data_IF_302941986361
#
_entry.id   IF_302941986361
#
_cell.length_a   1.000
_cell.length_b   1.000
_cell.length_c   1.000
_cell.angle_alpha   90.00
_cell.angle_beta   90.00
_cell.angle_gamma   90.00
#
_symmetry.space_group_name_H-M   'P 1'
#
loop_
_entity.id
_entity.type
_entity.pdbx_description
1 polymer ?
#
# COMPACT_ATOMS: atom_id res chain seq x y z
N UNK A 1 -17.59 17.66 25.73
CA UNK A 1 -17.65 17.91 24.54
C UNK A 1 -19.30 17.72 23.90
N UNK A 2 -19.51 18.80 23.16
CA UNK A 2 -21.23 18.36 22.45
C UNK A 2 -20.88 17.18 21.53
N UNK A 3 -21.96 16.05 21.20
CA UNK A 3 -21.36 15.05 21.02
C UNK A 3 -21.23 14.95 19.02
N UNK A 4 -21.62 16.61 18.79
CA UNK A 4 -21.48 16.85 17.06
C UNK A 4 -20.18 16.69 16.72
N UNK A 5 -19.22 17.23 17.18
CA UNK A 5 -18.16 17.38 17.36
C UNK A 5 -16.91 15.62 17.79
N UNK A 6 -17.34 15.17 18.24
CA UNK A 6 -16.57 14.05 18.39
C UNK A 6 -15.92 13.05 17.40
N UNK A 7 -16.52 12.63 16.21
CA UNK A 7 -15.92 11.87 15.11
C UNK A 7 -14.55 12.91 14.49
N UNK A 8 -15.02 14.28 14.76
CA UNK A 8 -13.75 14.94 14.31
C UNK A 8 -12.14 15.05 15.31
N UNK A 9 -12.94 14.94 16.34
CA UNK A 9 -11.34 14.82 17.25
C UNK A 9 -11.07 14.09 17.38
N UNK A 10 -11.92 12.55 16.84
CA UNK A 10 -11.38 11.16 16.65
C UNK A 10 -10.34 10.95 15.68
N UNK A 11 -10.81 12.17 14.13
CA UNK A 11 -9.95 11.95 13.43
C UNK A 11 -8.89 12.66 13.46
N UNK A 12 -8.23 13.68 14.06
CA UNK A 12 -7.51 14.44 14.50
C UNK A 12 -6.84 13.23 15.42
N UNK A 13 -7.09 13.15 16.28
CA UNK A 13 -6.41 12.15 17.30
C UNK A 13 -5.61 10.73 16.38
N UNK A 14 -6.04 10.07 15.97
CA UNK A 14 -5.88 9.27 14.87
C UNK A 14 -4.92 9.33 13.78
N UNK A 15 -5.02 10.72 13.40
CA UNK A 15 -4.18 11.57 12.54
C UNK A 15 -2.43 11.74 13.56
N UNK A 16 -2.46 12.23 14.83
CA UNK A 16 -1.85 12.58 15.44
C UNK A 16 -1.13 10.97 15.99
N UNK A 17 -1.86 10.55 16.19
CA UNK A 17 -1.06 8.20 16.33
C UNK A 17 -0.42 8.36 15.24
N UNK A 18 -0.91 8.37 13.99
CA UNK A 18 -0.18 7.57 13.39
C UNK A 18 1.19 8.73 12.56
N UNK A 19 0.84 9.71 12.74
CA UNK A 19 2.15 10.45 12.67
C UNK A 19 3.08 10.21 14.08
N UNK A 20 3.19 10.16 15.10
CA UNK A 20 3.99 9.44 15.98
C UNK A 20 4.32 8.22 16.26
N UNK A 21 3.33 7.33 15.31
CA UNK A 21 4.02 6.03 14.82
C UNK A 21 5.03 5.94 13.53
N UNK A 22 4.58 7.12 12.72
CA UNK A 22 5.69 6.93 11.63
C UNK A 22 7.06 7.95 12.15
N UNK A 23 6.83 8.86 12.77
CA UNK A 23 7.92 9.64 13.26
C UNK A 23 9.32 8.99 13.76
N UNK A 24 8.35 8.06 14.92
CA UNK A 24 9.42 7.07 15.63
C UNK A 24 9.54 5.36 14.80
N UNK A 25 9.07 5.43 13.92
CA UNK A 25 9.39 4.16 12.50
C UNK A 25 10.63 3.78 12.73
N UNK A 26 11.32 2.89 13.31
CA UNK A 26 13.08 2.58 13.08
C UNK A 26 13.21 2.23 11.34
N UNK A 27 14.47 2.47 11.46
CA UNK A 27 15.27 2.15 9.89
C UNK A 27 14.94 0.89 9.63
N UNK A 28 15.01 0.88 8.56
CA UNK A 28 14.87 -0.97 8.41
C UNK A 28 15.05 -0.99 7.13
N UNK A 29 15.64 -2.70 6.60
CA UNK A 29 16.11 -3.18 5.44
C UNK A 29 16.55 -1.86 4.27
N UNK A 30 16.02 -1.78 3.21
CA UNK A 30 16.30 -0.78 2.12
C UNK A 30 16.70 0.34 2.75
N UNK A 31 15.83 0.85 3.96
CA UNK A 31 16.27 2.18 4.33
C UNK A 31 17.35 2.39 5.16
N UNK A 32 18.29 1.47 4.95
CA UNK A 32 19.73 1.61 5.37
C UNK A 32 20.61 2.22 4.57
N UNK A 33 20.06 2.41 2.99
CA UNK A 33 20.35 2.80 2.20
C UNK A 33 20.63 4.09 2.45
N UNK A 34 19.59 4.58 2.29
CA UNK A 34 19.31 6.17 2.44
C UNK A 34 19.96 7.22 3.82
N UNK A 35 20.70 6.22 4.66
CA UNK A 35 21.32 6.96 5.32
C UNK A 35 22.19 8.05 5.05
N UNK A 36 22.79 6.91 3.91
CA UNK A 36 23.85 8.32 3.51
C UNK A 36 23.72 9.58 3.10
N UNK A 37 24.00 10.82 3.75
CA UNK A 37 24.01 12.13 3.77
C UNK A 37 25.30 12.71 2.70
N UNK A 38 26.55 11.38 2.10
CA UNK A 38 26.84 12.95 1.87
C UNK A 38 26.88 13.03 -0.11
N UNK A 39 25.49 12.33 -0.43
CA UNK A 39 25.10 13.06 -1.88
C UNK A 39 23.99 14.06 -1.82
N UNK A 40 23.96 15.31 -2.22
CA UNK A 40 23.10 16.22 -2.35
C UNK A 40 22.02 15.29 -3.55
N UNK A 41 21.27 15.39 -3.24
CA UNK A 41 20.12 14.51 -3.89
C UNK A 41 19.91 15.03 -5.49
N UNK A 42 20.33 14.34 -6.29
CA UNK A 42 20.00 14.37 -7.76
C UNK A 42 18.95 13.47 -8.00
N UNK A 43 17.87 13.91 -7.52
CA UNK A 43 16.91 12.89 -7.34
C UNK A 43 16.59 11.94 -8.43
N UNK A 44 16.54 13.54 -9.86
CA UNK A 44 16.29 12.62 -11.59
C UNK A 44 17.50 11.95 -11.80
N UNK A 45 18.97 11.91 -11.85
CA UNK A 45 19.85 10.88 -11.75
C UNK A 45 19.81 9.93 -10.89
N UNK A 46 19.19 9.77 -9.86
CA UNK A 46 19.08 8.99 -9.31
C UNK A 46 17.79 7.65 -9.26
N UNK A 47 17.04 8.53 -10.30
CA UNK A 47 15.78 7.92 -10.49
C UNK A 47 16.44 7.43 -11.92
N UNK A 48 16.76 8.20 -12.80
CA UNK A 48 17.49 7.06 -14.28
C UNK A 48 17.89 6.28 -13.86
N UNK A 49 18.86 6.62 -12.68
CA UNK A 49 20.09 5.01 -12.89
C UNK A 49 19.35 3.90 -12.11
N UNK A 50 17.78 3.96 -11.19
CA UNK A 50 17.13 3.28 -10.72
C UNK A 50 16.17 3.09 -11.72
N UNK A 51 16.04 3.07 -12.91
CA UNK A 51 15.19 3.23 -13.94
C UNK A 51 15.73 2.00 -15.11
N UNK A 52 17.55 2.61 -15.21
CA UNK A 52 17.82 1.47 -15.88
C UNK A 52 18.17 0.46 -14.96
N UNK A 53 18.67 0.00 -13.66
CA UNK A 53 19.46 -0.62 -13.10
C UNK A 53 19.11 -1.41 -12.02
N UNK A 54 17.84 -0.70 -11.57
CA UNK A 54 17.71 -0.90 -9.61
C UNK A 54 16.23 -0.90 -9.77
N UNK A 55 14.92 -0.18 -9.93
CA UNK A 55 13.98 -0.58 -9.90
C UNK A 55 13.18 0.98 -10.61
N UNK A 56 12.29 0.55 -11.62
CA UNK A 56 12.15 1.70 -12.36
C UNK A 56 10.53 2.45 -12.39
N UNK A 57 10.16 1.76 -11.11
CA UNK A 57 8.44 2.25 -10.66
C UNK A 57 8.63 3.59 -10.51
N UNK A 58 7.61 4.58 -10.64
CA UNK A 58 7.60 6.22 -10.34
C UNK A 58 7.43 5.94 -8.64
N UNK A 59 6.87 5.27 -7.81
CA UNK A 59 7.29 5.63 -6.55
C UNK A 59 8.52 5.70 -6.08
N UNK A 60 9.92 5.08 -6.65
CA UNK A 60 10.68 4.94 -6.65
C UNK A 60 11.71 6.62 -6.51
N UNK A 61 11.21 7.37 -7.08
CA UNK A 61 11.31 8.97 -7.64
C UNK A 61 10.96 9.34 -6.32
N UNK A 62 9.80 9.19 -5.50
CA UNK A 62 9.14 9.79 -4.02
C UNK A 62 10.19 8.99 -3.09
N UNK A 63 10.90 7.87 -2.63
CA UNK A 63 11.35 6.87 -2.39
C UNK A 63 13.03 7.83 -1.91
N UNK A 64 13.26 8.03 -2.97
CA UNK A 64 15.26 8.71 -2.98
C UNK A 64 14.64 10.14 -2.28
N UNK A 65 13.55 10.97 -2.10
CA UNK A 65 13.50 12.24 -1.81
C UNK A 65 13.25 11.61 -0.21
N UNK A 66 12.24 11.07 -0.19
CA UNK A 66 11.04 10.78 1.29
C UNK A 66 11.85 9.93 2.22
N UNK A 67 12.68 9.28 1.75
CA UNK A 67 13.26 8.59 3.04
C UNK A 67 14.59 9.15 3.87
N UNK A 68 15.61 9.91 2.70
CA UNK A 68 16.39 11.24 3.42
C UNK A 68 16.52 12.01 4.95
N UNK A 69 14.90 11.95 4.66
CA UNK A 69 14.16 13.11 5.95
C UNK A 69 12.92 12.83 6.61
N UNK A 70 13.55 12.08 7.91
CA UNK A 70 12.15 11.89 8.77
C UNK A 70 11.09 12.83 8.47
N UNK A 71 11.51 14.46 8.37
CA UNK A 71 10.25 15.40 8.29
C UNK A 71 9.31 15.15 6.90
N UNK A 72 10.17 14.55 5.45
CA UNK A 72 9.44 14.54 4.68
C UNK A 72 9.05 13.30 4.59
N UNK A 73 9.32 12.19 5.20
CA UNK A 73 8.96 10.59 5.63
C UNK A 73 7.42 10.92 6.49
N UNK A 74 7.29 12.24 7.23
CA UNK A 74 6.34 11.77 8.16
C UNK A 74 5.11 12.86 7.08
N UNK A 75 5.64 14.12 6.45
CA UNK A 75 4.64 14.87 5.67
C UNK A 75 4.25 14.35 4.68
N UNK A 76 4.65 13.04 3.87
CA UNK A 76 4.26 12.37 2.55
C UNK A 76 3.24 11.11 3.18
N UNK A 77 4.20 10.60 4.09
CA UNK A 77 2.86 9.29 4.87
C UNK A 77 1.61 9.81 5.51
N UNK A 78 1.47 11.27 5.83
CA UNK A 78 0.54 12.18 6.80
C UNK A 78 -0.77 12.06 5.18
N UNK A 79 -0.16 12.47 4.15
CA UNK A 79 -0.53 12.87 2.65
C UNK A 79 -1.39 11.44 2.33
N UNK A 80 -0.62 10.38 2.27
CA UNK A 80 -0.78 9.34 1.85
C UNK A 80 -1.88 8.62 2.71
N UNK A 81 -1.40 8.62 3.79
CA UNK A 81 -2.69 7.91 4.51
C UNK A 81 -3.63 8.60 4.62
N UNK A 82 -4.34 9.72 4.56
CA UNK A 82 -5.54 10.29 4.04
C UNK A 82 -5.94 10.44 2.84
N UNK A 83 -5.08 10.62 1.86
CA UNK A 83 -5.25 10.47 0.53
C UNK A 83 -6.08 8.39 0.50
N UNK A 84 -5.07 7.72 0.41
CA UNK A 84 -5.58 6.42 0.81
C UNK A 84 -6.71 6.00 1.11
N UNK A 85 -7.28 6.47 2.29
CA UNK A 85 -8.54 6.19 3.03
C UNK A 85 -9.56 7.23 2.50
N UNK A 86 -9.24 8.40 1.82
CA UNK A 86 -10.40 9.08 0.98
C UNK A 86 -10.66 8.40 -0.67
N UNK A 87 -9.32 7.99 -1.19
CA UNK A 87 -9.52 7.59 -2.48
C UNK A 87 -10.05 5.62 -2.15
N UNK A 88 -10.28 5.52 -1.14
CA UNK A 88 -10.82 3.92 -0.86
C UNK A 88 -12.60 4.30 -0.39
N UNK A 89 -12.62 4.95 0.92
CA UNK A 89 -13.75 6.47 0.46
C UNK A 89 -14.34 6.35 -0.69
N UNK A 90 -14.42 7.07 -1.25
CA UNK A 90 -14.87 6.98 -3.29
C UNK A 90 -14.96 5.73 -3.57
N UNK A 91 -14.45 5.05 -3.69
CA UNK A 91 -15.01 3.41 -4.01
C UNK A 91 -15.93 2.81 -3.11
N UNK A 92 -16.50 2.79 -2.21
CA UNK A 92 -17.22 2.30 -1.64
C UNK A 92 -18.26 3.06 -1.29
N UNK A 93 -18.13 4.02 -0.86
CA UNK A 93 -19.37 5.36 -0.36
C UNK A 93 -19.86 5.98 -2.29
N UNK A 94 -19.07 5.66 -3.21
CA UNK A 94 -19.04 6.34 -4.40
C UNK A 94 -19.10 8.03 -4.82
N UNK A 95 -18.52 8.39 -3.57
CA UNK A 95 -18.33 10.05 -3.32
C UNK A 95 -17.10 10.61 -2.90
N UNK A 96 -16.63 11.47 -2.51
CA UNK A 96 -15.64 12.12 -1.49
C UNK A 96 -16.24 12.80 0.17
N UNK A 97 -15.35 11.85 1.07
CA UNK A 97 -16.17 12.78 1.93
C UNK A 97 -15.80 13.83 2.48
N UNK A 98 -17.18 14.41 2.69
CA UNK A 98 -17.28 15.62 3.38
C UNK A 98 -17.15 15.59 4.91
N UNK A 99 -16.11 15.97 5.59
CA UNK A 99 -15.71 15.60 6.76
C UNK A 99 -16.22 16.31 7.70
N UNK A 100 -17.01 18.08 7.28
CA UNK A 100 -17.54 18.38 8.13
C UNK A 100 -18.77 17.93 8.17
N UNK A 101 -19.41 17.21 7.46
CA UNK A 101 -20.62 16.34 8.18
C UNK A 101 -20.81 15.10 9.25
N UNK A 102 -21.34 15.14 10.26
CA UNK A 102 -20.82 14.34 11.11
C UNK A 102 -21.47 12.40 10.57
N UNK A 103 -21.96 12.55 9.59
CA UNK A 103 -22.38 11.20 9.15
C UNK A 103 -21.14 10.71 8.26
N UNK A 104 -20.29 11.40 7.78
CA UNK A 104 -19.31 11.31 6.61
C UNK A 104 -18.40 11.27 7.32
N UNK A 105 -17.82 11.90 8.75
CA UNK A 105 -17.17 11.25 9.07
C UNK A 105 -16.85 10.02 10.02
N UNK A 106 -17.87 9.77 10.50
CA UNK A 106 -17.92 8.63 10.88
C UNK A 106 -18.24 7.64 10.03
N UNK A 107 -18.44 7.51 8.39
CA UNK A 107 -18.34 6.42 7.73
C UNK A 107 -16.88 6.50 7.37
N UNK A 108 -16.18 7.42 7.32
CA UNK A 108 -14.58 7.37 7.03
C UNK A 108 -13.77 6.86 8.73
N UNK A 109 -14.22 6.94 9.78
CA UNK A 109 -13.26 6.34 10.98
C UNK A 109 -13.81 4.58 11.01
N UNK A 110 -15.43 4.60 10.21
CA UNK A 110 -15.51 3.08 10.39
C UNK A 110 -14.80 2.65 9.02
N UNK A 111 -14.86 2.96 8.22
CA UNK A 111 -13.92 2.51 6.92
C UNK A 111 -12.45 2.53 7.57
N UNK A 112 -11.58 3.46 7.91
CA UNK A 112 -10.33 3.20 8.54
C UNK A 112 -10.15 2.41 9.38
N UNK A 113 -10.98 1.74 10.49
CA UNK A 113 -11.10 0.87 11.44
C UNK A 113 -11.22 -0.25 10.66
N UNK A 114 -12.25 -0.75 9.96
CA UNK A 114 -12.47 -2.09 9.64
C UNK A 114 -10.98 -2.18 8.29
N UNK A 115 -10.34 -1.15 7.45
CA UNK A 115 -9.28 -1.38 6.83
C UNK A 115 -8.11 -1.93 7.52
N UNK A 116 -7.61 -0.76 8.80
CA UNK A 116 -6.82 -1.79 9.49
C UNK A 116 -6.55 -2.71 10.65
N UNK A 117 -8.19 -2.90 10.64
CA UNK A 117 -8.51 -4.41 11.13
C UNK A 117 -8.22 -5.97 10.66
N UNK A 118 -8.60 -5.93 9.04
CA UNK A 118 -8.56 -6.32 8.19
C UNK A 118 -7.32 -6.98 7.70
N UNK A 119 -6.36 -5.57 7.90
CA UNK A 119 -5.09 -5.63 7.35
C UNK A 119 -4.17 -6.04 8.29
N UNK A 120 -3.00 -7.13 8.70
CA UNK A 120 -2.34 -7.45 9.33
C UNK A 120 -0.66 -7.17 9.57
N UNK A 121 -0.83 -5.86 8.54
CA UNK A 121 1.08 -5.76 8.04
C UNK A 121 0.89 -3.99 7.58
N UNK A 122 -0.23 -3.34 8.58
CA UNK A 122 -0.31 -2.12 8.48
C UNK A 122 1.06 -1.26 7.65
N UNK A 123 1.88 -0.77 9.20
CA UNK A 123 3.23 -0.88 8.92
C UNK A 123 3.75 -1.18 8.46
N UNK A 124 4.30 -1.66 7.49
CA UNK A 124 4.61 -1.93 6.27
C UNK A 124 3.78 -1.30 4.90
N UNK A 125 2.77 -1.29 5.19
CA UNK A 125 2.07 -0.62 4.10
C UNK A 125 2.54 1.65 4.16
N UNK A 126 2.62 1.46 5.54
CA UNK A 126 1.97 3.14 5.61
C UNK A 126 3.59 4.12 6.52
N UNK A 127 4.19 3.05 7.17
CA UNK A 127 5.35 3.13 7.54
C UNK A 127 6.57 2.69 7.45
N UNK A 128 6.91 1.62 6.91
CA UNK A 128 8.14 1.28 5.83
C UNK A 128 8.06 2.18 4.26
N UNK A 129 9.07 3.41 4.72
CA UNK A 129 9.01 4.57 2.84
C UNK A 129 8.94 3.31 1.84
N UNK A 130 10.10 2.22 1.71
CA UNK A 130 10.18 1.69 0.14
C UNK A 130 8.69 1.11 -0.03
N UNK A 131 7.79 0.33 0.74
CA UNK A 131 6.60 0.16 0.29
C UNK A 131 5.52 1.25 -0.03
N UNK A 132 5.26 2.16 1.00
CA UNK A 132 4.21 3.17 1.18
C UNK A 132 4.78 4.00 -0.41
N UNK A 133 5.89 4.41 -0.64
CA UNK A 133 5.86 5.22 -1.93
C UNK A 133 5.85 4.31 -3.04
N UNK A 134 6.27 2.64 -3.17
CA UNK A 134 6.43 1.78 -4.40
C UNK A 134 5.16 1.65 -4.94
N UNK A 135 4.32 1.35 -3.79
CA UNK A 135 3.21 0.39 -3.52
C UNK A 135 1.94 1.11 -3.40
N UNK A 136 1.67 1.36 -2.20
CA UNK A 136 0.47 2.06 -1.41
C UNK A 136 0.10 3.58 -2.09
N UNK A 137 1.36 4.48 -1.91
CA UNK A 137 1.25 5.85 -2.80
C UNK A 137 0.63 5.42 -4.51
N UNK A 138 0.59 4.31 -5.00
CA UNK A 138 0.49 4.37 -6.47
C UNK A 138 -1.01 3.86 -6.42
N UNK A 139 -1.05 2.87 -5.12
CA UNK A 139 -2.95 2.68 -5.19
C UNK A 139 -3.60 3.17 -5.14
N UNK A 140 -3.03 4.88 -4.29
CA UNK A 140 -3.97 5.95 -4.58
C UNK A 140 -4.42 6.22 -5.91
N UNK A 141 -3.63 6.06 -6.09
CA UNK A 141 -3.82 6.43 -7.76
C UNK A 141 -4.52 5.18 -8.31
N UNK A 142 -4.82 4.20 -8.33
CA UNK A 142 -5.24 3.06 -9.07
C UNK A 142 -6.69 2.93 -8.51
N UNK A 143 -6.66 3.80 -7.19
CA UNK A 143 -8.04 3.55 -6.35
C UNK A 143 -8.96 4.78 -7.36
N UNK A 144 -8.32 5.58 -7.87
CA UNK A 144 -8.84 7.18 -8.11
C UNK A 144 -9.20 6.61 -9.46
N UNK A 145 -8.04 5.78 -10.40
CA UNK A 145 -8.70 5.43 -11.52
C UNK A 145 -9.72 4.62 -11.76
N UNK A 146 -9.65 3.99 -10.61
CA UNK A 146 -11.17 2.76 -10.03
C UNK A 146 -11.93 3.47 -10.14
N UNK A 147 -12.08 4.50 -9.61
CA UNK A 147 -13.69 5.49 -9.20
C UNK A 147 -13.94 6.19 -10.37
N UNK A 148 -13.09 6.61 -11.58
CA UNK A 148 -13.40 7.57 -13.05
C UNK A 148 -14.04 6.40 -13.29
N UNK A 149 -13.25 5.45 -13.63
CA UNK A 149 -13.51 3.94 -14.83
C UNK A 149 -15.34 3.43 -14.00
N UNK A 150 -15.56 2.98 -12.57
CA UNK A 150 -16.61 2.58 -12.66
C UNK A 150 -18.06 3.87 -12.12
N UNK A 151 -17.73 4.70 -12.02
CA UNK A 151 -18.81 6.03 -12.30
C UNK A 151 -18.90 5.85 -13.98
N UNK A 152 -18.08 5.97 -14.62
CA UNK A 152 -18.56 6.41 -16.46
C UNK A 152 -18.75 4.86 -16.95
N UNK A 153 -18.53 3.54 -16.42
CA UNK A 153 -18.47 2.71 -17.07
C UNK A 153 -20.01 1.93 -16.15
N UNK A 154 -20.12 1.75 -15.40
CA UNK A 154 -21.00 1.32 -14.05
C UNK A 154 -22.25 2.00 -14.29
N UNK A 155 -21.93 3.24 -13.73
CA UNK A 155 -23.07 4.83 -13.56
C UNK A 155 -23.39 5.64 -13.95
N UNK A 156 -22.56 5.11 -15.56
CA UNK A 156 -23.25 6.52 -16.39
C UNK A 156 -22.77 7.92 -15.81
N UNK A 157 -22.02 8.06 -15.08
CA UNK A 157 -21.31 9.19 -14.69
C UNK A 157 -20.07 9.56 -15.29
N UNK A 158 -19.82 10.72 -16.01
CA UNK A 158 -18.40 11.60 -16.18
C UNK A 158 -18.46 12.27 -15.15
N UNK A 159 -17.29 11.73 -14.46
CA UNK A 159 -16.69 13.03 -13.55
C UNK A 159 -15.31 13.50 -13.91
N UNK A 160 -14.78 13.35 -14.67
CA UNK A 160 -13.38 13.84 -15.55
C UNK A 160 -14.11 15.63 -15.86
N UNK A 161 -13.26 16.69 -15.57
CA UNK A 161 -13.03 18.06 -15.67
C UNK A 161 -13.23 17.95 -17.44
N UNK A 162 -14.32 18.96 -17.99
CA UNK A 162 -13.99 19.21 -19.61
C UNK A 162 -13.12 20.25 -20.42
N UNK A 163 -12.13 20.58 -18.98
CA UNK A 163 -10.85 21.81 -19.23
C UNK A 163 -9.92 20.45 -20.04
N UNK A 164 -9.29 21.58 -21.07
CA UNK A 164 -8.33 20.55 -21.68
C UNK A 164 -7.04 20.51 -21.35
N UNK A 165 -6.51 21.38 -20.38
CA UNK A 165 -5.65 22.20 -19.22
C UNK A 165 -5.31 20.69 -18.15
N UNK A 166 -6.65 20.53 -17.49
CA UNK A 166 -6.77 19.64 -16.63
C UNK A 166 -6.44 18.01 -16.99
N UNK A 167 -7.24 17.53 -18.48
CA UNK A 167 -6.93 16.34 -18.48
C UNK A 167 -5.89 16.14 -18.96
N UNK A 168 -4.47 17.25 -19.84
CA UNK A 168 -3.50 17.16 -19.41
C UNK A 168 -2.67 16.54 -18.26
N UNK A 169 -3.00 17.42 -17.37
CA UNK A 169 -2.41 17.68 -16.14
C UNK A 169 -2.79 15.82 -15.80
N UNK A 170 -4.16 15.62 -15.99
CA UNK A 170 -4.86 13.91 -15.91
C UNK A 170 -4.17 12.75 -16.52
N UNK A 171 -3.73 13.34 -17.76
CA UNK A 171 -2.93 12.27 -18.95
C UNK A 171 -1.45 11.89 -17.47
N UNK A 172 -0.67 13.27 -17.33
CA UNK A 172 0.51 13.01 -16.75
C UNK A 172 0.37 12.19 -15.25
N UNK A 173 -0.92 12.16 -14.51
CA UNK A 173 -0.87 11.77 -13.33
C UNK A 173 -1.20 9.92 -13.71
N UNK A 174 -1.92 9.79 -14.67
CA UNK A 174 -2.47 8.75 -15.03
C UNK A 174 -1.44 7.60 -15.98
N UNK A 175 0.41 8.62 -16.43
CA UNK A 175 1.23 7.76 -17.30
C UNK A 175 2.05 7.47 -15.93
N UNK A 176 2.22 8.57 -14.43
CA UNK A 176 2.41 7.85 -13.21
C UNK A 176 1.87 6.54 -12.95
N UNK A 177 0.56 6.68 -13.10
CA UNK A 177 -0.32 5.69 -12.91
C UNK A 177 0.19 4.23 -13.17
N UNK A 178 0.43 3.99 -14.45
CA UNK A 178 1.14 3.21 -15.51
C UNK A 178 2.15 2.52 -14.92
N UNK A 179 3.22 3.67 -14.49
CA UNK A 179 4.52 3.23 -13.94
C UNK A 179 4.67 2.97 -12.30
N UNK A 180 3.46 2.75 -11.97
CA UNK A 180 3.20 1.99 -10.92
C UNK A 180 3.33 0.69 -9.96
N UNK A 181 3.21 -0.35 -10.86
CA UNK A 181 3.26 -1.50 -10.56
C UNK A 181 2.60 -2.32 -11.72
N UNK A 182 4.11 -3.23 -12.10
CA UNK A 182 4.47 -4.52 -13.02
C UNK A 182 2.66 -5.32 -13.47
N UNK A 183 1.73 -5.14 -12.15
CA UNK A 183 0.80 -6.19 -11.93
C UNK A 183 -0.31 -5.69 -11.72
N UNK A 184 -0.28 -4.46 -11.76
CA UNK A 184 -1.83 -3.88 -11.94
C UNK A 184 -2.55 -2.64 -12.85
N UNK A 185 -1.82 -2.38 -13.30
CA UNK A 185 -2.13 -1.41 -14.87
C UNK A 185 -2.70 -2.26 -15.95
N UNK A 186 -2.06 -3.44 -15.91
CA UNK A 186 -2.68 -4.38 -17.01
C UNK A 186 -4.52 -5.03 -16.68
N UNK A 187 -4.54 -5.05 -15.31
CA UNK A 187 -5.96 -5.01 -14.77
C UNK A 187 -7.05 -4.07 -14.82
N UNK A 188 -6.59 -3.11 -14.72
CA UNK A 188 -7.00 -1.49 -14.89
C UNK A 188 -7.17 -1.37 -16.10
N UNK A 189 -6.35 -1.74 -17.42
CA UNK A 189 -6.39 -2.00 -18.80
C UNK A 189 -8.06 -2.66 -18.90
N UNK A 190 -7.57 -3.95 -18.73
CA UNK A 190 -8.28 -4.98 -19.32
C UNK A 190 -10.40 -4.79 -18.99
N UNK A 191 -9.95 -4.10 -17.48
CA UNK A 191 -11.66 -3.70 -16.88
C UNK A 191 -11.96 -2.48 -18.06
N UNK A 192 -11.31 -1.28 -18.26
CA UNK A 192 -11.60 -0.57 -18.93
C UNK A 192 -12.16 -0.36 -20.41
N UNK A 193 -10.90 -1.28 -21.09
CA UNK A 193 -11.13 -1.99 -22.35
C UNK A 193 -12.26 -2.39 -22.80
N UNK A 194 -12.77 -3.66 -21.55
CA UNK A 194 -13.77 -4.51 -21.72
C UNK A 194 -15.07 -3.80 -21.88
N UNK A 195 -15.15 -3.16 -20.64
CA UNK A 195 -16.19 -2.01 -20.50
C UNK A 195 -16.14 -1.02 -21.58
N UNK A 196 -15.15 -0.07 -22.28
CA UNK A 196 -15.16 0.30 -23.59
C UNK A 196 -15.78 -0.10 -24.56
N UNK A 197 -15.54 -1.86 -24.46
CA UNK A 197 -16.26 -2.07 -25.81
C UNK A 197 -17.62 -2.88 -25.57
N UNK A 198 -18.09 -3.05 -24.77
CA UNK A 198 -19.71 -3.15 -24.39
C UNK A 198 -20.45 -1.74 -24.56
N UNK A 199 -19.66 -0.89 -23.74
CA UNK A 199 -20.20 0.65 -24.40
C UNK A 199 -20.46 0.92 -25.74
N UNK A 200 -19.25 0.44 -26.67
CA UNK A 200 -19.13 0.85 -27.99
C UNK A 200 -20.21 -0.04 -28.67
N UNK A 201 -20.46 -1.32 -28.80
CA UNK A 201 -21.38 -2.05 -28.88
C UNK A 201 -23.05 -1.85 -28.63
N UNK A 202 -23.32 -1.51 -27.60
CA UNK A 202 -24.10 -0.98 -26.73
C UNK A 202 -24.73 0.11 -26.93
N UNK A 203 -24.30 1.40 -26.90
CA UNK A 203 -24.41 2.45 -27.63
C UNK A 203 -24.37 3.09 -28.92
N UNK A 204 -23.80 2.24 -29.66
CA UNK A 204 -22.92 2.33 -31.08
C UNK A 204 -22.35 3.92 -31.26
N UNK A 205 -21.47 4.32 -29.97
CA UNK A 205 -20.34 5.75 -29.75
C UNK A 205 -19.61 5.13 -28.61
N UNK A 206 -18.28 5.67 -29.12
CA UNK A 206 -17.01 5.59 -28.81
C UNK A 206 -17.39 6.26 -27.00
N UNK A 207 -16.20 5.68 -26.40
CA UNK A 207 -16.24 6.50 -25.03
C UNK A 207 -15.94 7.44 -25.62
N UNK A 208 -15.86 8.79 -24.44
CA UNK A 208 -15.43 9.98 -23.94
C UNK A 208 -13.74 10.22 -24.20
N UNK A 209 -13.61 10.74 -25.05
CA UNK A 209 -12.45 11.10 -25.97
C UNK A 209 -11.33 11.84 -24.07
N UNK A 210 -12.23 12.33 -23.46
CA UNK A 210 -10.97 12.07 -21.81
C UNK A 210 -10.80 10.99 -21.11
N UNK A 211 -11.77 10.25 -21.27
CA UNK A 211 -11.57 8.57 -20.66
C UNK A 211 -10.81 7.99 -21.76
N UNK A 212 -11.12 7.81 -23.09
CA UNK A 212 -9.64 7.37 -23.63
C UNK A 212 -8.25 8.21 -23.35
N UNK A 213 -8.38 9.39 -23.56
CA UNK A 213 -6.85 10.20 -23.49
C UNK A 213 -6.27 9.31 -21.67
N UNK A 214 -6.78 9.44 -21.28
CA UNK A 214 -6.25 8.45 -19.66
C UNK A 214 -5.93 7.37 -19.95
N UNK A 215 -6.65 6.32 -20.56
CA UNK A 215 -6.28 4.63 -20.45
C UNK A 215 -5.07 4.55 -21.54
N UNK A 216 -5.26 5.44 -22.86
CA UNK A 216 -4.13 5.76 -23.20
C UNK A 216 -2.39 5.51 -22.77
N UNK A 217 -2.84 6.77 -21.92
CA UNK A 217 -1.55 7.37 -21.17
C UNK A 217 -1.60 6.56 -19.90
N UNK A 218 -2.35 5.79 -19.37
CA UNK A 218 -1.65 5.01 -18.26
C UNK A 218 -1.35 2.98 -19.43
N UNK A 219 -1.88 3.08 -20.40
CA UNK A 219 -1.47 2.18 -21.39
C UNK A 219 0.57 2.74 -21.53
N UNK A 220 0.31 3.89 -22.58
CA UNK A 220 2.05 4.55 -22.34
C UNK A 220 2.84 4.34 -21.00
N UNK A 221 2.15 4.37 -19.76
CA UNK A 221 3.29 4.43 -18.36
C UNK A 221 3.43 2.87 -18.30
N UNK A 222 1.99 2.35 -18.26
CA UNK A 222 2.57 0.74 -18.28
C UNK A 222 3.72 0.46 -19.30
N UNK A 223 3.60 0.40 -20.38
CA UNK A 223 4.69 0.02 -21.35
C UNK A 223 6.04 1.12 -21.23
N UNK A 224 6.01 2.11 -20.64
CA UNK A 224 7.44 2.69 -20.15
C UNK A 224 8.17 1.47 -19.04
N UNK A 225 6.84 1.07 -18.15
CA UNK A 225 7.51 0.05 -16.99
C UNK A 225 8.19 -1.06 -17.22
N UNK A 226 7.37 -2.03 -17.90
CA UNK A 226 7.50 -2.84 -18.78
C UNK A 226 8.73 -3.07 -19.32
N UNK A 227 9.26 -2.31 -20.47
CA UNK A 227 10.67 -2.21 -21.11
C UNK A 227 11.34 -1.72 -20.20
N UNK A 228 10.98 -1.47 -19.45
CA UNK A 228 12.48 -0.79 -18.50
C UNK A 228 13.79 -1.56 -18.43
N UNK A 229 14.73 -1.09 -18.55
CA UNK A 229 16.06 -2.23 -18.47
C UNK A 229 16.02 -2.46 -17.07
N UNK A 230 15.91 -2.38 -16.29
CA UNK A 230 16.16 -2.51 -14.68
C UNK A 230 15.35 -4.56 -14.37
N UNK A 231 14.24 -4.12 -15.46
CA UNK A 231 13.29 -5.46 -15.27
C UNK A 231 13.97 -6.37 -15.84
N UNK A 232 15.04 -6.65 -16.84
CA UNK A 232 16.30 -7.64 -17.29
C UNK A 232 17.19 -7.84 -16.11
N UNK A 233 17.63 -6.75 -15.50
CA UNK A 233 18.69 -6.74 -14.74
C UNK A 233 18.24 -7.84 -13.45
N UNK A 234 16.79 -7.35 -12.92
CA UNK A 234 16.07 -8.27 -11.58
C UNK A 234 15.96 -9.79 -12.14
N UNK A 235 15.55 -9.95 -13.39
CA UNK A 235 15.30 -11.51 -13.81
C UNK A 235 16.68 -12.12 -14.00
N UNK A 236 17.72 -11.14 -14.31
CA UNK A 236 19.06 -12.56 -14.42
C UNK A 236 19.58 -12.91 -13.02
N UNK A 237 19.03 -11.44 -11.80
CA UNK A 237 19.37 -11.88 -10.40
C UNK A 237 18.91 -13.01 -9.91
N UNK A 238 18.04 -13.36 -9.99
CA UNK A 238 17.08 -14.45 -9.57
C UNK A 238 17.25 -15.96 -10.59
N UNK A 239 18.08 -15.63 -11.63
CA UNK A 239 18.22 -17.07 -12.67
C UNK A 239 16.86 -17.64 -13.40
N UNK A 240 16.35 -16.54 -14.17
CA UNK A 240 15.24 -16.35 -14.94
C UNK A 240 15.32 -15.60 -16.14
N UNK A 241 14.56 -16.35 -17.23
CA UNK A 241 14.70 -15.23 -18.39
C UNK A 241 13.11 -14.57 -18.42
N UNK A 242 13.99 -13.33 -18.85
CA UNK A 242 12.36 -12.38 -18.73
C UNK A 242 11.50 -12.89 -19.81
N UNK A 243 10.63 -12.80 -19.39
CA UNK A 243 9.15 -13.27 -19.59
C UNK A 243 9.00 -14.56 -20.15
N UNK A 244 9.93 -15.56 -19.55
CA UNK A 244 10.19 -17.13 -19.39
C UNK A 244 8.73 -17.49 -18.69
N UNK A 245 7.92 -17.98 -19.20
CA UNK A 245 6.60 -19.43 -18.06
C UNK A 245 7.16 -20.41 -17.85
N UNK A 246 6.64 -20.93 -16.39
CA UNK A 246 6.91 -22.08 -16.33
C UNK A 246 5.55 -22.28 -15.25
N UNK A 247 5.07 -23.58 -15.58
CA UNK A 247 3.85 -23.90 -14.96
C UNK A 247 4.09 -24.11 -13.93
N UNK A 248 5.01 -24.76 -13.22
CA UNK A 248 5.40 -25.31 -11.43
C UNK A 248 5.77 -23.67 -11.30
N UNK A 249 6.79 -23.02 -11.45
CA UNK A 249 6.94 -21.86 -11.02
C UNK A 249 5.66 -20.84 -10.61
N UNK A 250 4.41 -20.88 -11.62
CA UNK A 250 3.64 -20.80 -11.48
C UNK A 250 2.57 -20.89 -10.55
N UNK A 251 2.58 -22.85 -10.21
CA UNK A 251 1.19 -22.78 -9.07
C UNK A 251 2.08 -23.29 -7.39
N UNK A 252 3.52 -23.20 -8.08
CA UNK A 252 4.47 -23.11 -6.48
C UNK A 252 4.36 -21.26 -6.33
N UNK A 253 4.00 -20.30 -6.88
CA UNK A 253 3.84 -19.14 -6.42
C UNK A 253 2.20 -18.92 -5.92
N UNK A 254 1.60 -19.50 -6.98
CA UNK A 254 0.35 -19.09 -6.41
C UNK A 254 -0.57 -19.69 -4.98
N UNK A 255 0.21 -21.26 -4.75
CA UNK A 255 0.32 -21.81 -3.94
C UNK A 255 0.84 -20.78 -2.35
N UNK A 256 2.18 -20.17 -2.24
CA UNK A 256 3.10 -19.35 -1.67
C UNK A 256 1.90 -17.77 -1.01
N UNK A 257 1.66 -17.49 -2.07
CA UNK A 257 -0.05 -16.38 -2.04
C UNK A 257 -1.27 -16.80 -1.07
N UNK A 258 -1.37 -17.99 -1.54
CA UNK A 258 -2.46 -18.79 -0.85
C UNK A 258 -2.27 -18.65 0.64
N UNK A 259 -1.04 -18.91 0.76
CA UNK A 259 -0.31 -19.48 2.44
C UNK A 259 -0.02 -18.07 2.83
N UNK A 260 0.29 -16.94 2.29
CA UNK A 260 0.23 -15.75 2.61
C UNK A 260 -1.06 -15.05 2.79
N UNK A 261 -2.41 -15.46 2.33
CA UNK A 261 -3.62 -14.85 2.87
C UNK A 261 -3.93 -15.33 4.29
N UNK A 262 -3.71 -16.48 3.93
CA UNK A 262 -3.91 -17.60 5.30
C UNK A 262 -3.13 -17.11 6.59
N UNK A 263 -2.04 -17.06 6.66
CA UNK A 263 -1.15 -16.52 7.55
C UNK A 263 -1.34 -14.87 7.97
N UNK A 264 -0.96 -13.88 7.01
CA UNK A 264 -1.50 -12.92 7.04
C UNK A 264 -2.12 -12.00 7.48
N UNK A 265 -3.47 -12.26 6.56
CA UNK A 265 -5.13 -11.91 6.32
C UNK A 265 -5.80 -13.08 6.69
N UNK A 266 -6.10 -13.90 7.58
CA UNK A 266 -6.76 -14.66 8.32
C UNK A 266 -8.64 -13.73 8.53
N UNK A 267 -8.38 -12.75 8.89
CA UNK A 267 -9.53 -12.00 9.56
C UNK A 267 -9.85 -11.71 8.09
N UNK A 268 -9.27 -10.94 6.56
CA UNK A 268 -9.66 -10.96 5.81
C UNK A 268 -10.50 -12.13 5.39
N UNK A 269 -10.06 -13.08 5.29
CA UNK A 269 -10.78 -14.41 4.36
C UNK A 269 -11.90 -14.79 5.17
N UNK A 270 -12.12 -14.32 6.71
CA UNK A 270 -13.12 -14.78 7.13
C UNK A 270 -13.97 -13.87 7.10
N UNK A 271 -13.88 -12.22 6.98
CA UNK A 271 -15.07 -11.48 6.76
C UNK A 271 -15.64 -11.76 5.32
N UNK A 272 -14.39 -12.11 4.37
CA UNK A 272 -14.74 -12.41 3.12
C UNK A 272 -15.64 -13.36 2.47
N UNK A 273 -15.93 -14.55 3.39
CA UNK A 273 -16.30 -15.38 3.38
C UNK A 273 -18.44 -14.90 3.86
N UNK A 274 -18.24 -14.28 5.07
CA UNK A 274 -19.31 -13.57 5.50
C UNK A 274 -20.01 -12.64 4.14
N UNK A 275 -18.99 -11.99 3.93
CA UNK A 275 -19.65 -10.81 2.91
C UNK A 275 -19.97 -11.47 1.61
N UNK A 276 -19.39 -12.82 1.27
CA UNK A 276 -20.04 -13.79 0.19
C UNK A 276 -21.21 -14.11 0.13
N UNK A 277 -21.56 -14.47 1.73
CA UNK A 277 -22.63 -14.84 1.96
C UNK A 277 -23.71 -13.84 2.39
N UNK A 278 -23.37 -12.90 2.58
CA UNK A 278 -24.28 -11.65 2.47
C UNK A 278 -24.19 -10.85 0.87
N UNK A 279 -23.67 -10.87 0.40
CA UNK A 279 -23.79 -11.34 -1.19
C UNK A 279 -25.04 -12.21 -2.03
N UNK A 280 -24.76 -12.91 -1.47
CA UNK A 280 -25.75 -13.95 -2.32
C UNK A 280 -27.22 -13.69 -1.81
N UNK A 281 -27.39 -13.47 0.10
CA UNK A 281 -28.42 -13.03 0.50
C UNK A 281 -29.04 -11.46 -0.26
N UNK A 282 -28.75 -10.64 -0.56
CA UNK A 282 -28.95 -9.07 -0.89
C UNK A 282 -29.58 -9.30 -2.63
N UNK A 283 -28.48 -10.52 -3.47
CA UNK A 283 -28.87 -10.97 -4.52
C UNK A 283 -30.22 -11.46 -4.62
N UNK A 284 -30.02 -12.59 -3.70
CA UNK A 284 -31.52 -13.38 -4.00
C UNK A 284 -32.90 -12.52 -3.91
N UNK A 285 -32.32 -11.65 -2.72
CA UNK A 285 -33.58 -10.47 -2.06
C UNK A 285 -34.06 -9.75 -3.09
N UNK A 286 -33.43 -9.80 -4.43
CA UNK A 286 -33.15 -7.94 -4.81
C UNK A 286 -33.06 -7.25 -4.78
N UNK A 287 -32.06 -6.85 -3.50
CA UNK A 287 -31.84 -5.53 -2.30
C UNK A 287 -30.70 -4.95 -3.42
N UNK A 288 -30.50 -5.44 -4.20
CA UNK A 288 -28.83 -4.38 -4.91
C UNK A 288 -29.39 -4.13 -6.21
N UNK A 289 -29.34 -3.35 -6.32
CA UNK A 289 -29.79 -2.33 -7.78
C UNK A 289 -28.79 -3.14 -8.95
N UNK A 290 -29.05 -2.97 -10.51
CA UNK A 290 -27.94 -3.62 -11.17
C UNK A 290 -26.85 -3.35 -11.44
N UNK A 291 -26.48 -1.80 -11.37
CA UNK A 291 -25.44 -1.33 -11.21
C UNK A 291 -24.18 -1.69 -9.93
N UNK A 292 -25.06 -1.83 -8.96
CA UNK A 292 -24.20 -2.13 -7.33
C UNK A 292 -24.11 -3.59 -7.91
N UNK A 293 -24.68 -4.49 -8.25
CA UNK A 293 -24.60 -6.10 -8.48
C UNK A 293 -23.42 -6.00 -9.68
N UNK A 294 -23.48 -4.99 -10.84
CA UNK A 294 -22.17 -5.00 -11.75
C UNK A 294 -20.92 -4.36 -10.97
N UNK A 295 -20.96 -3.59 -10.05
CA UNK A 295 -19.63 -3.27 -9.50
C UNK A 295 -18.85 -4.02 -8.65
N UNK A 296 -19.72 -5.09 -7.59
CA UNK A 296 -19.50 -6.17 -6.55
C UNK A 296 -18.92 -7.15 -7.14
N UNK A 297 -19.28 -7.58 -8.51
CA UNK A 297 -19.11 -8.48 -9.21
C UNK A 297 -17.20 -8.06 -10.51
N UNK A 298 -17.69 -6.84 -11.00
CA UNK A 298 -16.15 -6.42 -11.38
C UNK A 298 -14.72 -6.58 -10.20
N UNK A 299 -15.31 -5.94 -9.29
CA UNK A 299 -14.25 -5.82 -7.94
C UNK A 299 -14.04 -6.99 -7.72
N UNK A 300 -14.80 -8.46 -7.47
CA UNK A 300 -14.45 -9.53 -7.03
C UNK A 300 -13.55 -10.35 -8.30
N UNK A 301 -14.08 -10.00 -9.62
CA UNK A 301 -13.64 -10.50 -11.13
C UNK A 301 -11.98 -9.46 -11.02
N UNK A 302 -11.66 -9.03 -10.38
CA UNK A 302 -10.59 -8.15 -10.58
C UNK A 302 -9.50 -8.36 -9.35
N UNK A 303 -10.09 -8.83 -8.08
CA UNK A 303 -9.49 -9.00 -7.47
C UNK A 303 -9.31 -10.64 -7.55
N UNK A 304 -9.63 -11.54 -8.61
CA UNK A 304 -9.11 -13.17 -8.98
C UNK A 304 -8.31 -12.56 -9.63
N UNK A 305 -8.40 -11.84 -10.64
CA UNK A 305 -7.45 -11.56 -12.02
C UNK A 305 -5.84 -11.18 -11.75
N UNK A 306 -5.62 -10.34 -10.62
CA UNK A 306 -4.39 -9.49 -9.96
C UNK A 306 -4.29 -10.92 -9.21
N UNK A 307 -4.80 -12.14 -8.38
CA UNK A 307 -3.90 -13.03 -7.76
C UNK A 307 -3.41 -13.74 -8.81
N UNK A 308 -4.56 -14.41 -9.84
CA UNK A 308 -3.76 -14.99 -11.18
C UNK A 308 -2.83 -14.37 -11.71
N UNK A 309 -2.17 -12.82 -12.25
CA UNK A 309 -1.16 -12.10 -12.58
C UNK A 309 -0.43 -12.00 -11.90
N UNK A 310 -0.62 -12.26 -10.55
CA UNK A 310 0.75 -11.87 -9.64
C UNK A 310 1.95 -13.32 -9.00
N UNK A 311 0.75 -14.77 -9.73
CA UNK A 311 1.27 -15.61 -9.26
C UNK A 311 2.39 -16.18 -10.89
N UNK A 312 2.26 -15.14 -11.51
CA UNK A 312 3.43 -15.14 -12.49
C UNK A 312 4.45 -14.24 -12.66
N UNK A 313 4.51 -13.69 -11.33
CA UNK A 313 5.93 -12.96 -10.41
C UNK A 313 7.01 -13.76 -9.95
N UNK A 314 8.13 -13.64 -10.51
CA UNK A 314 9.14 -14.64 -10.16
C UNK A 314 9.37 -13.40 -8.13
N UNK A 315 8.91 -13.07 -7.57
CA UNK A 315 9.45 -12.48 -6.23
C UNK A 315 8.05 -12.70 -6.15
N UNK A 316 7.68 -13.57 -4.70
CA UNK A 316 6.78 -13.41 -3.23
C UNK A 316 6.68 -12.41 -2.24
N UNK A 317 5.62 -11.98 -2.26
CA UNK A 317 5.46 -10.91 -0.91
C UNK A 317 4.07 -10.34 -0.49
N UNK A 318 3.48 -9.99 0.17
CA UNK A 318 2.86 -9.38 0.89
C UNK A 318 2.25 -7.89 0.02
N UNK A 319 3.23 -7.24 -0.33
CA UNK A 319 3.12 -6.09 -1.27
C UNK A 319 2.43 -6.36 -2.58
N UNK A 320 2.37 -7.74 -3.14
CA UNK A 320 2.41 -7.40 -4.82
C UNK A 320 0.60 -8.04 -3.95
N UNK A 321 0.12 -8.80 -3.35
CA UNK A 321 -1.31 -8.85 -2.91
C UNK A 321 -2.20 -7.61 -2.47
N UNK A 322 -1.82 -6.75 -2.29
CA UNK A 322 -2.25 -4.95 -1.65
C UNK A 322 -3.29 -5.16 -2.65
N UNK A 323 -3.73 -5.07 -4.02
CA UNK A 323 -4.38 -4.71 -4.55
C UNK A 323 -5.56 -5.80 -4.80
N UNK A 324 -5.21 -6.98 -4.81
CA UNK A 324 -6.45 -8.13 -4.60
C UNK A 324 -7.66 -7.66 -3.46
N UNK A 325 -6.24 -7.63 -2.41
CA UNK A 325 -6.52 -7.24 -0.67
C UNK A 325 -7.73 -5.96 -1.18
N UNK A 326 -7.07 -4.88 -1.23
CA UNK A 326 -7.89 -3.69 -1.26
C UNK A 326 -9.44 -3.68 -2.26
N UNK A 327 -9.74 -4.33 -3.61
CA UNK A 327 -10.73 -4.78 -4.01
C UNK A 327 -11.79 -5.94 -3.34
N UNK A 328 -11.42 -6.84 -2.35
CA UNK A 328 -11.65 -7.47 -1.81
C UNK A 328 -12.63 -6.71 -0.18
N UNK A 329 -11.83 -5.54 0.13
CA UNK A 329 -11.97 -5.02 1.08
C UNK A 329 -13.45 -3.63 0.39
N UNK A 330 -13.74 -3.21 -0.64
CA UNK A 330 -14.55 -2.19 -1.40
C UNK A 330 -15.54 -3.16 -1.03
N UNK A 331 -15.85 -4.52 -1.42
CA UNK A 331 -16.63 -5.68 -1.52
C UNK A 331 -17.00 -5.62 -0.34
N UNK A 332 -16.20 -5.80 0.40
CA UNK A 332 -17.03 -6.21 2.18
C UNK A 332 -17.38 -4.98 2.57
N UNK A 333 -16.58 -3.79 2.29
CA UNK A 333 -17.27 -2.57 2.92
C UNK A 333 -19.00 -2.08 2.37
N UNK A 334 -18.99 -2.62 1.15
CA UNK A 334 -19.60 -1.92 0.64
C UNK A 334 -21.21 -2.73 0.57
N UNK A 335 -20.97 -4.22 1.08
CA UNK A 335 -22.11 -5.50 1.44
C UNK A 335 -22.48 -4.68 2.63
N UNK A 336 -21.45 -4.56 3.49
CA UNK A 336 -22.09 -4.03 5.39
C UNK A 336 -22.66 -2.72 5.07
N UNK A 337 -22.08 -1.78 4.47
CA UNK A 337 -23.11 -0.90 4.27
C UNK A 337 -24.61 -0.75 3.35
N UNK A 338 -24.36 -1.43 2.69
CA UNK A 338 -26.07 -2.27 1.94
C UNK A 338 -26.49 -2.49 3.03
N UNK A 339 -26.27 -3.50 3.72
CA UNK A 339 -26.83 -4.31 5.31
C UNK A 339 -27.58 -3.39 6.25
N UNK A 340 -26.21 -2.48 6.40
CA UNK A 340 -26.97 -1.03 7.19
C UNK A 340 -27.72 -0.58 7.17
N UNK A 341 -27.98 -0.30 6.05
CA UNK A 341 -29.30 0.64 5.12
C UNK A 341 -30.58 -0.29 5.09
N UNK A 342 -30.27 -1.22 4.36
CA UNK A 342 -31.78 -2.03 4.30
C UNK A 342 -32.29 -2.80 5.61
N UNK A 343 -31.28 -2.96 6.77
CA UNK A 343 -32.32 -3.29 8.27
C UNK A 343 -31.77 -2.64 9.18
N UNK A 344 -31.64 -0.76 9.12
CA UNK A 344 -31.80 0.03 9.75
C UNK A 344 -30.80 0.14 10.65
N UNK A 345 -29.79 -1.32 11.03
CA UNK A 345 -28.70 -1.83 12.10
C UNK A 345 -28.62 -0.31 13.02
N UNK A 346 -28.55 -0.27 13.99
CA UNK A 346 -27.74 1.07 15.02
C UNK A 346 -26.40 0.77 14.95
N UNK A 347 -26.26 2.03 14.05
CA UNK A 347 -24.88 2.13 13.71
C UNK A 347 -24.19 2.85 14.97
N UNK A 348 -25.07 2.65 16.62
CA UNK A 348 -23.96 3.50 17.44
C UNK A 348 -22.83 2.39 17.82
N UNK A 349 -23.33 1.51 17.90
CA UNK A 349 -22.33 0.34 18.43
C UNK A 349 -20.95 -0.01 17.93
N UNK A 350 -21.58 0.23 15.94
CA UNK A 350 -20.32 -0.15 15.25
C UNK A 350 -19.38 1.28 15.66
N UNK A 351 -19.69 2.82 15.77
CA UNK A 351 -19.36 3.34 16.02
C UNK A 351 -18.54 3.74 17.29
N UNK A 352 -18.64 2.77 17.97
CA UNK A 352 -18.38 3.10 19.18
C UNK A 352 -16.88 2.02 19.16
N UNK A 353 -17.46 1.40 18.88
CA UNK A 353 -16.12 -0.29 18.76
C UNK A 353 -15.46 0.41 17.20
N UNK A 354 -15.64 1.35 16.39
CA UNK A 354 -14.46 1.62 15.66
C UNK A 354 -13.89 2.99 16.59
N UNK A 355 -14.25 3.68 16.79
CA UNK A 355 -13.64 4.63 17.82
C UNK A 355 -12.79 4.25 19.08
N UNK A 356 -12.77 3.02 19.57
CA UNK A 356 -12.12 2.00 20.89
C UNK A 356 -11.00 1.30 19.92
N UNK A 357 -11.25 0.63 19.16
CA UNK A 357 -10.32 0.15 17.96
C UNK A 357 -8.65 1.35 17.65
N UNK A 358 -9.67 2.13 16.98
CA UNK A 358 -8.57 3.27 16.37
C UNK A 358 -7.86 3.51 17.55
N UNK A 359 -8.31 4.43 18.30
CA UNK A 359 -7.47 5.21 19.60
C UNK A 359 -6.40 4.03 20.49
N UNK A 360 -6.96 2.79 20.58
CA UNK A 360 -5.90 1.66 20.89
C UNK A 360 -5.06 1.12 19.81
N UNK A 361 -5.64 1.09 18.90
CA UNK A 361 -4.28 0.48 17.60
C UNK A 361 -3.55 1.82 17.68
N UNK A 362 -3.46 3.13 17.41
CA UNK A 362 -2.58 4.36 17.41
C UNK A 362 -1.79 4.35 18.54
N UNK A 363 -2.49 4.25 19.96
CA UNK A 363 -1.69 4.33 20.99
C UNK A 363 -0.88 3.40 21.28
N UNK A 364 -1.14 1.95 20.71
CA UNK A 364 0.00 0.54 21.00
C UNK A 364 0.75 1.13 19.51
N UNK A 365 0.36 1.51 18.47
CA UNK A 365 1.61 1.27 17.59
C UNK A 365 2.52 2.48 17.98
N UNK A 366 2.02 3.84 18.31
CA UNK A 366 2.82 4.82 18.84
C UNK A 366 3.99 4.04 19.65
N UNK A 367 3.86 3.70 20.80
CA UNK A 367 4.59 2.80 21.79
C UNK A 367 5.76 1.90 21.18
N UNK A 368 4.91 0.74 20.18
CA UNK A 368 5.58 -0.16 19.52
C UNK A 368 7.34 0.79 18.93
N UNK A 369 6.29 1.62 18.22
CA UNK A 369 8.00 2.42 17.42
C UNK A 369 8.75 3.32 18.28
N UNK A 370 8.06 4.11 18.94
CA UNK A 370 9.09 4.66 19.93
C UNK A 370 10.08 3.98 20.58
N UNK A 371 9.53 2.20 21.42
CA UNK A 371 10.61 1.46 22.14
C UNK A 371 11.63 0.82 20.57
N UNK A 372 11.13 1.05 19.74
CA UNK A 372 12.05 0.61 18.56
C UNK A 372 12.96 1.21 17.24
N UNK A 373 12.53 2.61 18.14
CA UNK A 373 13.68 3.76 17.57
C UNK A 373 14.44 3.93 18.54
N UNK A 374 13.62 3.56 19.79
CA UNK A 374 14.89 3.82 21.34
C UNK A 374 16.34 2.62 20.94
N UNK A 375 15.84 1.27 20.83
CA UNK A 375 16.72 0.28 20.39
C UNK A 375 17.55 0.57 19.05
N UNK A 376 16.94 1.17 18.08
CA UNK A 376 18.08 1.48 17.02
C UNK A 376 18.73 2.55 17.24
N UNK A 377 18.59 3.83 17.97
CA UNK A 377 19.50 5.05 18.68
C UNK A 377 20.23 4.14 19.73
N UNK A 378 19.99 3.11 20.45
CA UNK A 378 21.02 2.18 21.65
C UNK A 378 21.94 1.98 20.44
N UNK A 379 21.73 0.67 19.33
CA UNK A 379 22.69 0.52 18.45
C UNK A 379 23.78 1.27 18.29
N UNK A 380 23.23 1.94 17.24
CA UNK A 380 23.88 3.47 16.79
C UNK A 380 24.64 4.22 17.45
N UNK A 381 24.12 4.34 18.61
CA UNK A 381 25.33 4.87 19.79
C UNK A 381 26.25 4.38 20.50
N UNK A 382 26.15 2.64 20.20
CA UNK A 382 27.01 1.65 20.79
C UNK A 382 27.91 1.95 19.61
N UNK A 383 27.51 1.56 18.41
CA UNK A 383 28.55 1.98 17.09
C UNK A 383 29.12 3.12 17.25
N UNK A 384 29.21 4.10 17.75
CA UNK A 384 29.56 5.08 17.42
C UNK A 384 30.68 5.68 18.58
N UNK A 385 30.17 4.99 19.89
CA UNK A 385 31.17 4.93 20.80
C UNK A 385 32.60 4.03 20.39
N UNK A 386 32.19 2.73 20.30
CA UNK A 386 32.75 1.62 19.85
C UNK A 386 33.96 2.03 18.82
N UNK A 387 33.79 2.99 17.26
CA UNK A 387 34.46 3.07 16.44
C UNK A 387 35.30 4.25 16.60
N UNK A 388 35.45 5.02 18.17
CA UNK A 388 35.91 6.06 18.70
C UNK A 388 37.37 4.93 19.02
N UNK A 389 37.44 3.72 19.19
CA UNK A 389 38.43 2.74 19.62
C UNK A 389 39.18 2.01 18.67
N UNK A 390 38.30 1.09 17.45
CA UNK A 390 38.47 1.00 16.86
C UNK A 390 37.44 0.75 15.40
N UNK A 391 37.66 1.05 13.68
CA UNK A 391 37.15 0.51 13.08
C UNK A 391 36.58 -0.94 12.76
N UNK A 392 37.15 -1.80 13.75
CA UNK A 392 36.85 -2.95 13.76
C UNK A 392 35.68 -3.11 14.95
N UNK A 393 34.40 -3.04 14.82
CA UNK A 393 33.30 -2.60 16.12
C UNK A 393 32.43 -4.35 15.85
N UNK A 394 32.61 -4.56 17.15
CA UNK A 394 31.96 -5.74 17.62
C UNK A 394 31.05 -5.09 18.37
N UNK A 395 29.98 -5.45 18.40
CA UNK A 395 28.47 -4.77 19.61
C UNK A 395 28.14 -5.72 20.20
N UNK A 396 27.22 -5.58 21.38
CA UNK A 396 27.19 -6.25 22.76
C UNK A 396 25.84 -6.84 22.56
N UNK A 397 25.21 -6.72 22.15
CA UNK A 397 23.09 -6.75 21.85
C UNK A 397 23.26 -6.68 20.35
N UNK A 398 22.50 -8.25 19.74
CA UNK A 398 21.99 -8.35 18.45
C UNK A 398 20.50 -7.22 19.08
N UNK A 399 20.56 -5.92 17.28
CA UNK A 399 19.38 -5.58 16.88
C UNK A 399 18.13 -6.23 17.38
N UNK A 400 17.52 -6.22 17.63
CA UNK A 400 16.26 -6.60 18.10
C UNK A 400 14.93 -5.94 18.36
N UNK A 401 14.21 -5.35 17.37
CA UNK A 401 13.12 -4.97 17.53
C UNK A 401 11.49 -5.32 18.04
N UNK A 402 11.70 -6.49 18.55
CA UNK A 402 10.86 -7.36 19.64
C UNK A 402 10.87 -7.61 20.80
N UNK A 403 12.44 -7.07 21.27
CA UNK A 403 12.82 -7.08 22.64
C UNK A 403 11.47 -7.02 24.60
N UNK A 404 10.73 -6.17 23.46
CA UNK A 404 9.62 -5.58 24.66
C UNK A 404 8.27 -6.51 24.14
N UNK A 405 8.23 -7.68 23.78
CA UNK A 405 7.13 -8.34 23.82
C UNK A 405 5.83 -8.33 23.39
N UNK A 406 5.91 -7.66 22.65
CA UNK A 406 4.65 -7.42 21.66
C UNK A 406 3.79 -8.12 20.72
N UNK A 407 4.59 -9.51 20.66
CA UNK A 407 4.98 -10.60 19.20
C UNK A 407 3.64 -10.27 18.43
N UNK A 408 2.35 -10.50 18.95
CA UNK A 408 1.47 -10.62 18.32
C UNK A 408 0.82 -9.54 17.94
N UNK A 409 1.19 -8.18 18.32
CA UNK A 409 0.55 -6.74 17.66
C UNK A 409 1.69 -6.95 16.75
N UNK A 410 3.21 -6.69 16.79
CA UNK A 410 4.18 -6.25 16.03
C UNK A 410 4.07 -6.69 14.96
N UNK A 411 3.46 -7.50 14.03
CA UNK A 411 3.47 -7.60 13.04
C UNK A 411 2.49 -6.58 12.49
N UNK A 412 1.75 -6.35 12.90
CA UNK A 412 0.76 -5.05 12.09
C UNK A 412 1.14 -3.83 12.21
N UNK A 413 2.55 -3.78 13.25
CA UNK A 413 2.88 -2.10 12.80
C UNK A 413 4.59 -2.59 12.88
N UNK A 414 5.24 -3.48 12.80
CA UNK A 414 6.58 -3.31 12.73
C UNK A 414 6.62 -4.61 11.60
N UNK A 415 7.61 -4.42 10.81
CA UNK A 415 7.87 -5.35 9.56
C UNK A 415 8.66 -6.58 9.63
N UNK A 416 9.73 -6.43 10.57
CA UNK A 416 10.38 -7.57 11.44
C UNK A 416 11.16 -7.08 12.41
N UNK A 417 11.89 -8.32 12.91
CA UNK A 417 12.42 -8.01 14.15
C UNK A 417 13.98 -7.53 14.16
N UNK A 418 14.54 -7.21 12.76
CA UNK A 418 15.86 -6.85 12.98
C UNK A 418 17.35 -7.77 13.19
N UNK A 419 16.90 -8.75 13.63
CA UNK A 419 18.18 -9.82 14.15
C UNK A 419 18.96 -10.00 12.92
N UNK A 420 18.52 -10.29 11.40
CA UNK A 420 19.49 -10.74 10.97
C UNK A 420 20.31 -9.31 9.98
N UNK A 421 20.24 -8.19 10.50
CA UNK A 421 20.73 -7.31 10.33
C UNK A 421 22.04 -7.09 10.21
N UNK A 422 23.00 -7.89 11.70
CA UNK A 422 24.51 -7.79 11.21
C UNK A 422 24.50 -8.98 11.71
N UNK A 423 25.63 -9.62 11.16
CA UNK A 423 25.79 -11.11 11.33
C UNK A 423 26.84 -11.61 12.42
N UNK A 424 27.44 -12.58 13.06
CA UNK A 424 28.19 -12.69 14.16
C UNK A 424 29.86 -12.73 12.74
N UNK A 425 29.52 -13.47 11.85
CA UNK A 425 30.77 -13.38 10.80
C UNK A 425 30.93 -12.15 9.84
N UNK A 426 32.25 -11.77 10.09
CA UNK A 426 32.28 -9.95 10.02
C UNK A 426 32.81 -10.24 8.17
N UNK A 427 32.87 -11.73 7.71
CA UNK A 427 32.75 -11.90 6.44
C UNK A 427 31.48 -12.10 5.39
N UNK A 428 30.66 -12.09 6.44
CA UNK A 428 29.34 -12.48 5.23
C UNK A 428 28.39 -11.16 5.65
N UNK A 429 28.83 -10.16 4.89
CA UNK A 429 27.71 -8.95 5.40
C UNK A 429 26.81 -9.45 4.77
N UNK A 430 25.61 -9.16 5.06
CA UNK A 430 23.95 -8.63 4.70
C UNK A 430 24.57 -7.53 3.82
N UNK A 431 23.28 -6.98 3.02
CA UNK A 431 22.78 -5.73 1.88
C UNK A 431 23.16 -5.01 3.07
N UNK A 432 22.27 -4.86 3.97
CA UNK A 432 21.44 -4.08 5.49
C UNK A 432 23.24 -3.61 6.46
N UNK A 433 24.04 -4.67 6.57
CA UNK A 433 25.19 -4.65 7.16
C UNK A 433 25.95 -3.84 6.00
N UNK A 434 25.82 -4.00 4.95
CA UNK A 434 27.18 -3.02 4.27
C UNK A 434 26.96 -2.08 4.45
N UNK A 435 25.47 -1.27 4.16
CA UNK A 435 25.16 0.05 4.64
C UNK A 435 25.50 0.63 5.68
N UNK A 436 25.19 -0.36 6.74
CA UNK A 436 25.86 0.34 7.90
C UNK A 436 27.02 0.69 8.37
N UNK A 437 27.80 -0.34 7.50
CA UNK A 437 29.30 0.04 7.48
C UNK A 437 29.79 1.02 6.73
N UNK A 438 29.06 1.69 5.94
CA UNK A 438 29.34 2.55 4.95
C UNK A 438 28.84 3.65 5.62
N UNK A 439 27.47 3.61 6.18
CA UNK A 439 27.42 4.59 6.72
C UNK A 439 27.94 5.44 7.95
N UNK A 440 28.28 4.21 8.67
CA UNK A 440 29.24 4.82 9.90
C UNK A 440 30.64 4.73 9.94
N UNK A 441 31.06 4.68 7.94
CA UNK A 441 32.66 4.35 7.85
C UNK A 441 33.36 2.94 8.93
N UNK A 442 33.02 2.17 8.84
CA UNK A 442 33.83 0.85 9.40
C UNK A 442 34.71 0.32 8.38
N UNK A 443 35.44 -0.81 9.16
CA UNK A 443 36.05 -1.55 8.11
C UNK A 443 35.14 -2.80 8.70
N UNK A 444 34.74 -3.33 9.87
CA UNK A 444 33.86 -4.52 9.83
C UNK A 444 33.06 -3.80 10.90
N UNK A 445 31.31 -5.09 10.60
CA UNK A 445 30.46 -4.65 11.94
C UNK A 445 30.51 -6.40 11.92
N UNK A 446 30.26 -6.84 13.49
CA UNK A 446 29.94 -8.27 14.00
C UNK A 446 28.97 -7.66 15.30
N UNK A 447 28.46 -8.82 15.74
CA UNK A 447 27.94 -9.07 17.27
C UNK A 447 28.60 -10.12 17.65
N UNK A 448 28.77 -10.25 19.33
CA UNK A 448 29.07 -11.39 19.95
C UNK A 448 28.28 -12.69 20.05
#
# INVERSE_FOLDING_TARGET
MKTKYLPLFLIVLINIGFLLSLYWFPVTRDEFYYLDKSQLPYVFSEYWDSYNHVNPRSGQFFLNIVARSKMLKVIFGFLLFNGFLWALFANVFRQFPKISQKKDAWKFLILTAAFIFLINYFGELFYYSPFATNYTFTHVLYLLYLFVMTEYFIFQRNILPKSGLKIILLSLVAFVTGMGNEHVPPILLLFSGVCGVIVMFKNKKLPDLNIMAINISVALGYLALFFAPANTVKYRTVGKTQYGFSFEDYFATFTKILKFYYYFNFELIFITVISFLGFAYLAKRKLLNRREFCLLLSCLFLAILAILIISYSPLTGTRLMFFSTMLIIIVIAFIANRFVKVFEFNSSLIKGIAAVWLVVFFMVSSLICFQSDKIYKSLSHEILEKKKISDEVVINEQLNYFKDNYSKFNRRVLFENGIEYIDKNPHKNTAEEKNIIKYFDLKSLSHK
#
